data_IF_332736594243
#
_entry.id   IF_332736594243
#
_cell.length_a   1.000
_cell.length_b   1.000
_cell.length_c   1.000
_cell.angle_alpha   90.00
_cell.angle_beta   90.00
_cell.angle_gamma   90.00
#
_symmetry.space_group_name_H-M   'P 1'
#
loop_
_entity.id
_entity.type
_entity.pdbx_description
1 polymer ?
#
# COMPACT_ATOMS: atom_id res chain seq x y z
N UNK A 1 12.13 -5.74 -9.77
CA UNK A 1 13.48 -6.12 -8.97
C UNK A 1 13.55 -7.53 -8.32
N UNK A 2 12.40 -8.52 -8.46
CA UNK A 2 12.21 -9.69 -8.05
C UNK A 2 11.72 -10.30 -8.85
N UNK A 3 11.88 -11.81 -9.59
CA UNK A 3 10.70 -12.28 -10.59
C UNK A 3 9.95 -13.02 -9.82
N UNK A 4 8.82 -13.53 -10.62
CA UNK A 4 7.72 -14.63 -9.40
C UNK A 4 8.59 -15.96 -9.30
N UNK A 5 9.31 -16.45 -9.63
CA UNK A 5 10.30 -17.80 -9.55
C UNK A 5 10.95 -17.29 -8.31
N UNK A 6 11.50 -15.99 -8.18
CA UNK A 6 12.50 -15.72 -6.95
C UNK A 6 11.97 -15.27 -6.08
N UNK A 7 10.45 -14.60 -6.02
CA UNK A 7 9.49 -14.70 -5.09
C UNK A 7 9.36 -15.93 -4.04
N UNK A 8 8.74 -16.79 -4.84
CA UNK A 8 8.40 -18.07 -4.40
C UNK A 8 9.46 -18.82 -3.73
N UNK A 9 10.57 -18.74 -4.04
CA UNK A 9 11.98 -19.43 -3.57
C UNK A 9 12.27 -18.80 -2.20
N UNK A 10 12.34 -17.86 -1.94
CA UNK A 10 12.05 -16.53 -0.68
C UNK A 10 11.40 -16.71 0.54
N UNK A 11 9.94 -16.61 -0.26
CA UNK A 11 8.95 -17.05 0.81
C UNK A 11 8.62 -18.43 1.34
N UNK A 12 9.60 -19.74 0.32
CA UNK A 12 9.68 -20.78 0.76
C UNK A 12 10.68 -21.40 1.95
N UNK A 13 11.88 -20.46 1.78
CA UNK A 13 12.92 -19.84 3.00
C UNK A 13 12.27 -18.84 3.91
N UNK A 14 11.38 -18.58 4.26
CA UNK A 14 10.93 -17.45 5.06
C UNK A 14 11.36 -16.12 4.84
N UNK A 15 12.29 -15.74 4.23
CA UNK A 15 12.47 -14.19 3.69
C UNK A 15 11.48 -13.49 3.81
N UNK A 16 11.54 -12.04 4.53
CA UNK A 16 10.60 -11.33 4.17
C UNK A 16 10.88 -10.27 2.62
N UNK A 17 10.10 -10.77 1.71
CA UNK A 17 10.27 -9.72 0.73
C UNK A 17 8.86 -8.82 0.75
N UNK A 18 9.33 -7.35 1.06
CA UNK A 18 8.29 -6.54 0.78
C UNK A 18 8.13 -6.09 -0.54
N UNK A 19 6.84 -5.74 -1.20
CA UNK A 19 6.72 -6.12 -2.36
C UNK A 19 7.07 -4.58 -2.92
N UNK A 20 7.06 -4.14 -3.80
CA UNK A 20 7.35 -2.92 -4.69
C UNK A 20 6.05 -1.57 -4.87
N UNK A 21 5.13 -2.45 -4.93
CA UNK A 21 3.77 -1.63 -4.90
C UNK A 21 3.75 -0.74 -3.52
N UNK A 22 4.09 -1.57 -2.19
CA UNK A 22 4.29 -0.98 -1.08
C UNK A 22 5.51 0.17 -1.00
N UNK A 23 6.27 -0.76 -1.06
CA UNK A 23 8.13 0.22 -0.70
C UNK A 23 8.14 1.28 -1.27
N UNK A 24 7.97 1.32 -2.56
CA UNK A 24 8.12 2.58 -3.62
C UNK A 24 6.75 3.62 -3.22
N UNK A 25 5.91 3.13 -2.34
CA UNK A 25 4.47 4.25 -2.47
C UNK A 25 4.38 5.15 -2.11
N UNK A 26 5.79 5.98 -1.51
CA UNK A 26 6.39 6.84 -1.09
C UNK A 26 5.81 8.04 -1.39
N UNK A 27 6.45 8.31 -3.04
CA UNK A 27 6.29 8.99 -3.79
C UNK A 27 4.79 9.69 -4.20
N UNK A 28 3.98 8.36 -5.13
CA UNK A 28 2.61 8.65 -5.17
C UNK A 28 1.78 9.00 -3.69
N UNK A 29 2.32 8.80 -2.61
CA UNK A 29 1.71 9.35 -0.93
C UNK A 29 2.01 10.50 -1.25
N UNK A 30 3.44 11.86 -1.66
CA UNK A 30 3.54 12.94 -1.04
C UNK A 30 2.92 13.62 -2.27
N UNK A 31 3.14 12.89 -3.85
CA UNK A 31 2.05 13.76 -4.12
C UNK A 31 0.25 13.18 -4.06
N UNK A 32 -0.51 12.65 -3.43
CA UNK A 32 -1.93 12.74 -2.65
C UNK A 32 -1.63 14.08 -1.92
N UNK A 33 -0.80 14.05 -1.01
CA UNK A 33 -0.02 15.60 0.18
C UNK A 33 -0.48 16.25 -0.99
N UNK A 34 0.43 16.99 -1.83
CA UNK A 34 0.36 17.89 -2.32
C UNK A 34 -0.34 18.07 -2.96
N UNK A 35 -1.81 17.42 -3.80
CA UNK A 35 -2.99 17.55 -3.98
C UNK A 35 -3.58 17.92 -2.58
N UNK A 36 -4.17 17.71 -1.42
CA UNK A 36 -4.60 18.27 -0.54
C UNK A 36 -4.08 19.49 0.32
N UNK A 37 -2.97 19.67 0.08
CA UNK A 37 -2.38 21.11 0.48
C UNK A 37 -2.76 22.32 -0.43
N UNK A 38 -2.70 21.63 -1.95
CA UNK A 38 -3.31 23.05 -3.18
C UNK A 38 -4.63 23.21 -2.61
N UNK A 39 -5.36 22.24 -2.25
CA UNK A 39 -6.73 22.72 -2.24
C UNK A 39 -7.30 23.31 -1.25
N UNK A 40 -6.41 23.46 -0.13
CA UNK A 40 -6.33 24.77 0.78
C UNK A 40 -5.18 26.06 0.74
N UNK A 41 -4.88 26.07 -0.27
CA UNK A 41 -3.29 26.69 -0.42
C UNK A 41 -2.77 26.89 1.01
N UNK A 42 -2.49 25.80 1.82
CA UNK A 42 -2.01 25.54 3.24
C UNK A 42 -0.71 24.72 2.99
N UNK A 43 0.71 25.34 2.90
CA UNK A 43 1.85 23.94 3.25
C UNK A 43 2.06 23.76 4.34
N UNK A 44 2.90 22.56 4.27
CA UNK A 44 2.97 21.69 5.20
C UNK A 44 4.89 21.91 5.32
N UNK A 45 5.14 22.18 6.80
CA UNK A 45 6.66 21.96 6.60
C UNK A 45 6.95 20.24 6.18
N UNK A 46 8.54 20.17 6.01
CA UNK A 46 9.22 18.82 5.50
C UNK A 46 8.27 17.84 6.49
N UNK A 47 8.67 18.30 7.98
CA UNK A 47 8.70 17.31 9.08
C UNK A 47 7.31 16.58 9.29
N UNK A 48 6.40 18.12 8.68
CA UNK A 48 4.63 17.40 8.91
C UNK A 48 4.80 16.47 8.15
N UNK A 49 5.45 17.05 6.84
CA UNK A 49 4.93 15.75 5.35
C UNK A 49 5.74 14.18 5.94
N UNK A 50 7.01 14.59 6.52
CA UNK A 50 7.52 13.03 6.75
C UNK A 50 6.75 12.22 8.04
N UNK A 51 6.19 12.79 8.55
CA UNK A 51 5.44 12.08 9.69
C UNK A 51 3.99 11.67 8.82
N UNK A 52 3.52 12.84 8.30
CA UNK A 52 2.32 11.92 7.72
C UNK A 52 2.82 10.83 6.74
N UNK A 53 3.91 10.93 5.93
CA UNK A 53 4.61 9.99 5.15
C UNK A 53 4.44 8.47 5.71
N UNK A 54 5.08 8.58 7.16
CA UNK A 54 5.34 7.23 8.02
C UNK A 54 3.96 6.82 8.21
N UNK A 55 3.09 7.88 8.75
CA UNK A 55 1.75 6.93 9.23
C UNK A 55 1.41 6.48 7.92
N UNK A 56 1.01 6.93 6.88
CA UNK A 56 -0.04 6.50 5.70
C UNK A 56 1.36 4.78 5.49
N UNK A 57 2.80 4.98 5.33
CA UNK A 57 3.23 3.88 5.20
C UNK A 57 2.97 2.81 5.62
N UNK A 58 3.41 3.31 7.36
CA UNK A 58 3.07 2.07 8.36
C UNK A 58 1.79 1.53 8.35
N UNK A 59 0.90 2.16 8.14
CA UNK A 59 -0.53 1.41 8.38
C UNK A 59 -0.69 0.75 7.32
N UNK A 60 -0.18 1.48 5.86
CA UNK A 60 -0.64 0.31 4.77
C UNK A 60 0.67 -1.18 4.40
N UNK A 61 1.49 -0.70 5.33
CA UNK A 61 2.66 -2.18 6.08
C UNK A 61 1.77 -2.99 6.70
N UNK A 62 1.04 -2.48 7.49
CA UNK A 62 0.57 -3.12 8.64
C UNK A 62 -1.06 -3.99 7.93
N UNK A 63 -1.50 -3.32 7.13
CA UNK A 63 -2.94 -3.73 6.58
C UNK A 63 -2.43 -4.92 5.56
N UNK A 64 -0.99 -5.02 4.61
CA UNK A 64 -0.63 -5.59 3.95
C UNK A 64 -0.27 -7.11 4.06
N UNK A 65 0.49 -6.64 6.05
CA UNK A 65 1.04 -7.81 6.33
C UNK A 65 0.13 -8.90 7.38
N UNK A 66 -1.10 -8.28 7.41
CA UNK A 66 -2.58 -8.93 8.22
C UNK A 66 -3.33 -9.62 6.95
N UNK A 67 -2.91 -9.21 5.96
CA UNK A 67 -3.59 -10.01 4.86
C UNK A 67 -2.99 -11.38 4.26
N UNK A 68 -0.99 -11.17 4.56
CA UNK A 68 -0.48 -11.99 4.10
C UNK A 68 -0.90 -13.04 5.55
N UNK A 69 -0.84 -12.78 6.68
CA UNK A 69 -1.13 -13.61 7.41
C UNK A 69 -2.48 -14.52 7.25
N UNK A 70 -3.48 -14.07 6.89
CA UNK A 70 -4.61 -14.24 7.43
C UNK A 70 -4.90 -15.06 5.93
N UNK A 71 -4.72 -14.98 4.67
CA UNK A 71 -4.20 -15.82 3.34
C UNK A 71 -3.25 -16.92 3.46
N UNK A 72 -2.22 -16.95 4.36
CA UNK A 72 -0.77 -17.87 4.46
C UNK A 72 -0.18 -17.43 2.76
N UNK A 73 -0.48 -16.56 2.38
CA UNK A 73 0.27 -16.06 0.76
C UNK A 73 1.70 -15.39 0.86
N UNK A 74 2.59 -15.04 -0.12
CA UNK A 74 3.19 -13.83 0.25
C UNK A 74 2.46 -12.55 0.11
N UNK A 75 3.74 -11.46 0.50
CA UNK A 75 3.26 -10.20 0.95
C UNK A 75 3.37 -9.38 -0.67
N UNK A 76 3.15 -9.82 -1.83
CA UNK A 76 2.99 -9.25 -2.92
C UNK A 76 1.82 -9.69 -3.52
N UNK A 77 1.50 -10.89 -3.40
CA UNK A 77 -0.05 -11.49 -3.48
C UNK A 77 -1.01 -10.48 -2.46
N UNK A 78 -0.44 -10.66 -1.37
CA UNK A 78 -1.35 -9.64 0.02
C UNK A 78 -1.55 -8.49 -0.36
N UNK A 79 -0.47 -7.54 -0.74
CA UNK A 79 -0.72 -6.66 -1.46
C UNK A 79 -1.97 -6.35 -2.50
N UNK A 80 -1.97 -7.10 -3.26
CA UNK A 80 -2.73 -6.79 -4.74
C UNK A 80 -4.18 -7.71 -4.28
N UNK A 81 -4.14 -8.71 -3.32
CA UNK A 81 -5.68 -9.00 -2.69
C UNK A 81 -6.35 -7.54 -1.54
N UNK A 82 -5.59 -6.92 -1.01
CA UNK A 82 -5.81 -5.97 -0.37
C UNK A 82 -6.06 -4.85 -1.17
N UNK A 83 -5.31 -4.74 -2.18
CA UNK A 83 -5.93 -3.56 -2.95
C UNK A 83 -7.27 -3.59 -4.03
N UNK A 84 -6.96 -4.81 -4.61
CA UNK A 84 -8.41 -5.27 -5.58
C UNK A 84 -9.56 -5.18 -4.43
N UNK A 85 -9.59 -5.72 -3.19
CA UNK A 85 -10.88 -5.78 -2.37
C UNK A 85 -10.99 -4.69 -1.86
N UNK A 86 -10.45 -3.90 -1.67
CA UNK A 86 -11.03 -2.26 -1.34
C UNK A 86 -11.57 -1.45 -2.56
N UNK A 87 -10.97 -2.19 -3.60
CA UNK A 87 -11.90 -1.30 -5.54
C UNK A 87 -13.06 -2.01 -5.07
N UNK A 88 -12.97 -3.25 -5.35
CA UNK A 88 -14.04 -4.56 -5.13
C UNK A 88 -15.38 -3.92 -4.11
N UNK A 89 -15.05 -3.70 -2.96
CA UNK A 89 -15.40 -3.08 -1.60
C UNK A 89 -16.50 -1.95 -1.92
N UNK A 90 -15.49 -0.61 -2.25
CA UNK A 90 -16.23 0.67 -3.07
C UNK A 90 -17.59 0.43 -3.96
N UNK A 91 -16.73 0.06 -5.01
CA UNK A 91 -17.79 -0.38 -6.54
C UNK A 91 -19.02 -1.43 -5.85
N UNK A 92 -18.95 -2.19 -4.72
CA UNK A 92 -20.37 -2.69 -4.40
C UNK A 92 -20.70 -2.28 -3.35
N UNK A 93 -20.49 -1.37 -2.64
CA UNK A 93 -21.17 -0.20 -1.71
C UNK A 93 -21.79 1.06 -2.22
N UNK A 94 -20.87 1.34 -3.73
CA UNK A 94 -21.44 2.54 -4.68
C UNK A 94 -22.95 2.06 -5.66
N UNK A 95 -22.66 0.50 -5.50
CA UNK A 95 -23.74 0.05 -6.53
C UNK A 95 -23.38 0.46 -8.05
N UNK A 96 -24.39 -0.32 -8.96
CA UNK A 96 -24.06 0.11 -9.94
C UNK A 96 -25.19 0.65 -10.65
N UNK A 97 -25.05 2.14 -10.99
CA UNK A 97 -26.41 3.05 -11.29
C UNK A 97 -25.60 4.41 -11.92
N UNK A 98 -26.41 4.55 -13.39
CA UNK A 98 -27.28 3.39 -14.10
C UNK A 98 -26.53 2.41 -14.69
#
# INVERSE_FOLDING_TARGET
PVTPEADKILFDKGVICLPDILTNAGGVTVSYFEWVQNRTSFYWPANKVHEELDRYMTKAFHAVYEMHKKHGVDLRTAAFVLAIGRVAEAMKLRGIWP
#
